data_IF_814046547726
#
_entry.id   IF_814046547726
#
_cell.length_a   1.000
_cell.length_b   1.000
_cell.length_c   1.000
_cell.angle_alpha   90.00
_cell.angle_beta   90.00
_cell.angle_gamma   90.00
#
_symmetry.space_group_name_H-M   'P 1'
#
loop_
_entity.id
_entity.type
_entity.pdbx_description
1 polymer ?
#
# COMPACT_ATOMS: atom_id res chain seq x y z
N UNK A 1 -53.67 -16.59 -5.69
CA UNK A 1 -54.07 -15.42 -6.40
C UNK A 1 -52.93 -14.57 -6.71
N UNK A 2 -51.96 -14.55 -7.55
CA UNK A 2 -51.15 -13.48 -7.65
C UNK A 2 -51.64 -12.16 -8.69
N UNK A 3 -51.27 -11.48 -8.60
CA UNK A 3 -51.88 -10.27 -8.97
C UNK A 3 -50.14 -9.37 -9.49
N UNK A 4 -49.72 -9.85 -10.37
CA UNK A 4 -48.69 -9.17 -11.12
C UNK A 4 -48.85 -7.60 -11.95
N UNK A 5 -48.48 -6.84 -11.28
CA UNK A 5 -48.44 -5.34 -12.28
C UNK A 5 -47.64 -5.32 -13.16
N UNK A 6 -48.00 -4.67 -14.37
CA UNK A 6 -47.27 -4.88 -15.63
C UNK A 6 -46.73 -3.41 -15.80
N UNK A 7 -45.75 -3.64 -16.31
CA UNK A 7 -44.88 -1.97 -16.75
C UNK A 7 -45.64 -1.28 -17.99
N UNK A 8 -46.06 -0.12 -18.17
CA UNK A 8 -46.73 0.72 -19.39
C UNK A 8 -45.32 1.86 -19.83
N UNK A 9 -45.27 1.38 -21.28
CA UNK A 9 -44.59 2.14 -21.81
C UNK A 9 -45.11 3.22 -22.08
N UNK A 10 -44.42 4.25 -22.04
CA UNK A 10 -45.00 6.27 -22.54
C UNK A 10 -43.95 6.68 -23.83
N UNK A 11 -45.11 6.12 -24.96
CA UNK A 11 -44.23 6.87 -26.55
C UNK A 11 -44.24 8.38 -26.20
N UNK A 12 -43.77 9.12 -26.43
CA UNK A 12 -43.56 10.67 -27.11
C UNK A 12 -44.85 10.78 -28.31
N UNK A 13 -45.87 11.47 -28.24
CA UNK A 13 -46.07 11.94 -29.60
C UNK A 13 -45.30 13.51 -30.29
N UNK A 14 -45.77 13.73 -31.43
CA UNK A 14 -45.22 14.59 -31.92
C UNK A 14 -45.85 16.16 -32.43
N UNK A 15 -45.35 17.00 -32.23
CA UNK A 15 -45.60 18.38 -32.12
C UNK A 15 -46.17 18.47 -33.62
N UNK A 16 -47.54 19.71 -33.50
CA UNK A 16 -48.12 19.88 -34.32
C UNK A 16 -47.48 21.22 -36.36
N UNK A 17 -48.50 21.03 -36.69
CA UNK A 17 -48.31 21.34 -38.22
C UNK A 17 -48.94 23.26 -38.14
N UNK A 18 -48.29 23.53 -39.09
CA UNK A 18 -48.65 24.74 -40.03
C UNK A 18 -48.02 24.94 -41.08
N UNK A 19 -48.85 25.13 -42.28
CA UNK A 19 -48.43 25.27 -43.61
C UNK A 19 -48.10 26.38 -44.30
N UNK A 20 -47.51 26.88 -44.74
CA UNK A 20 -47.75 27.36 -46.35
C UNK A 20 -46.94 27.72 -47.36
N UNK A 21 -47.37 27.04 -48.28
CA UNK A 21 -46.91 27.56 -49.53
C UNK A 21 -46.31 28.19 -50.27
N UNK A 22 -45.15 28.28 -51.07
CA UNK A 22 -45.23 28.69 -52.80
C UNK A 22 -43.73 28.24 -53.19
N UNK A 23 -43.31 28.03 -54.26
CA UNK A 23 -42.18 27.08 -54.63
C UNK A 23 -41.01 28.19 -55.60
N UNK A 24 -39.73 26.60 -55.28
CA UNK A 24 -39.21 26.66 -56.52
C UNK A 24 -37.53 26.20 -56.01
N UNK A 25 -37.63 24.85 -57.47
CA UNK A 25 -36.70 24.42 -57.54
C UNK A 25 -35.31 24.70 -57.05
N UNK A 26 -34.62 24.28 -56.46
CA UNK A 26 -32.98 24.44 -56.80
C UNK A 26 -32.38 23.84 -55.50
N UNK A 27 -31.47 23.06 -55.95
CA UNK A 27 -30.37 22.46 -55.08
C UNK A 27 -29.86 22.69 -53.63
N UNK A 28 -29.64 21.94 -52.62
CA UNK A 28 -28.68 22.36 -51.16
C UNK A 28 -27.24 22.70 -51.83
N UNK A 29 -26.44 23.42 -51.04
CA UNK A 29 -25.02 23.73 -50.89
C UNK A 29 -24.71 23.00 -49.73
N UNK A 30 -23.52 22.60 -50.07
CA UNK A 30 -22.80 21.50 -49.21
C UNK A 30 -22.17 21.79 -47.81
N UNK A 31 -22.36 22.14 -46.01
CA UNK A 31 -21.82 22.71 -45.19
C UNK A 31 -20.56 22.16 -45.22
N UNK A 32 -19.19 22.65 -44.97
CA UNK A 32 -17.78 22.21 -44.38
C UNK A 32 -18.19 21.33 -43.43
N UNK A 33 -17.87 20.00 -42.82
CA UNK A 33 -17.14 19.63 -41.76
C UNK A 33 -15.91 20.54 -40.94
N UNK A 34 -16.56 21.13 -39.91
CA UNK A 34 -15.88 21.59 -38.62
C UNK A 34 -14.90 20.25 -37.96
N UNK A 35 -13.65 20.28 -37.73
CA UNK A 35 -12.97 19.55 -37.11
C UNK A 35 -13.29 20.41 -35.11
N UNK A 36 -13.53 18.93 -34.89
CA UNK A 36 -13.84 19.15 -32.93
C UNK A 36 -13.02 17.78 -32.30
N UNK A 37 -12.20 18.00 -32.51
CA UNK A 37 -11.28 16.98 -30.98
C UNK A 37 -12.35 16.36 -30.67
N UNK A 38 -12.64 15.42 -30.97
CA UNK A 38 -13.15 14.30 -30.24
C UNK A 38 -12.09 13.45 -29.46
N UNK A 39 -11.46 14.11 -28.23
CA UNK A 39 -10.74 12.76 -27.46
C UNK A 39 -11.95 11.46 -27.13
N UNK A 40 -12.38 10.29 -27.97
CA UNK A 40 -12.47 9.34 -28.03
C UNK A 40 -11.63 8.40 -27.19
N UNK A 41 -11.80 7.66 -26.65
CA UNK A 41 -10.60 6.37 -25.93
C UNK A 41 -10.31 5.61 -26.59
N UNK A 42 -8.90 6.16 -26.78
CA UNK A 42 -7.79 5.55 -27.92
C UNK A 42 -7.76 3.78 -27.50
N UNK A 43 -8.56 3.02 -28.40
CA UNK A 43 -8.59 1.72 -28.20
C UNK A 43 -7.65 1.10 -29.22
N UNK A 44 -6.48 0.53 -28.59
CA UNK A 44 -5.77 -0.55 -29.33
C UNK A 44 -5.86 -2.19 -29.57
N UNK A 45 -4.67 -1.67 -30.36
CA UNK A 45 -4.95 -3.79 -30.75
C UNK A 45 -3.91 -4.76 -30.52
N UNK A 46 -3.66 -5.58 -29.83
CA UNK A 46 -2.84 -6.67 -30.44
C UNK A 46 -3.44 -8.19 -30.72
N UNK A 47 -1.96 -8.63 -32.00
CA UNK A 47 -3.11 -9.78 -32.44
C UNK A 47 -2.25 -10.97 -31.97
N UNK A 48 -2.81 -11.54 -31.24
CA UNK A 48 -2.19 -12.65 -30.47
C UNK A 48 -2.22 -13.66 -31.30
N UNK A 49 -1.33 -14.61 -31.51
CA UNK A 49 -0.91 -16.05 -32.53
C UNK A 49 -2.01 -16.73 -32.96
N UNK A 50 -3.38 -16.87 -32.19
CA UNK A 50 -4.35 -17.97 -32.28
C UNK A 50 -5.35 -16.60 -32.64
N UNK A 51 -4.68 -15.83 -33.44
CA UNK A 51 -5.80 -14.57 -34.48
C UNK A 51 -6.77 -14.60 -33.59
N UNK A 52 -7.30 -14.54 -32.40
CA UNK A 52 -8.25 -13.68 -31.47
C UNK A 52 -7.76 -12.12 -31.49
N UNK A 53 -8.51 -11.38 -31.83
CA UNK A 53 -8.18 -9.87 -31.24
C UNK A 53 -8.79 -9.64 -30.09
N UNK A 54 -7.65 -9.20 -29.33
CA UNK A 54 -8.14 -9.02 -28.06
C UNK A 54 -8.32 -7.46 -27.94
N UNK A 55 -9.30 -6.63 -27.74
CA UNK A 55 -9.78 -5.38 -27.71
C UNK A 55 -9.35 -5.15 -26.24
N UNK A 56 -8.10 -3.99 -26.15
CA UNK A 56 -7.70 -3.78 -24.68
C UNK A 56 -7.76 -2.43 -24.44
N UNK A 57 -7.55 -1.20 -23.51
CA UNK A 57 -7.25 -0.03 -23.21
C UNK A 57 -5.85 -0.04 -22.95
N UNK A 58 -4.95 0.79 -23.48
CA UNK A 58 -3.90 1.12 -23.26
C UNK A 58 -3.38 1.19 -21.99
N UNK A 59 -4.04 1.54 -21.23
CA UNK A 59 -4.11 2.14 -19.64
C UNK A 59 -4.14 1.18 -18.90
N UNK A 60 -4.92 -0.11 -19.40
CA UNK A 60 -4.73 -1.20 -18.38
C UNK A 60 -3.63 -1.97 -18.52
N UNK A 61 -2.73 -2.01 -19.45
CA UNK A 61 -1.91 -2.52 -20.17
C UNK A 61 -0.72 -1.56 -18.68
N UNK A 62 -0.98 -0.31 -19.04
CA UNK A 62 0.29 0.39 -18.49
C UNK A 62 -0.37 -0.08 -16.79
N UNK A 63 -1.31 -0.15 -16.41
CA UNK A 63 -1.75 -0.50 -14.94
C UNK A 63 -1.69 -1.90 -14.62
N UNK A 64 -1.53 -2.86 -15.46
CA UNK A 64 -0.97 -4.23 -15.24
C UNK A 64 0.35 -4.55 -15.52
N UNK A 65 1.32 -3.90 -15.81
CA UNK A 65 2.74 -3.64 -16.19
C UNK A 65 2.94 -3.12 -14.73
N UNK A 66 2.66 -1.88 -14.23
CA UNK A 66 3.04 -1.15 -13.05
C UNK A 66 2.86 -2.24 -12.01
N UNK A 67 1.30 -2.94 -11.73
CA UNK A 67 1.23 -3.39 -10.74
C UNK A 67 1.97 -4.90 -10.91
N UNK A 68 2.36 -5.72 -11.62
CA UNK A 68 3.37 -6.71 -11.62
C UNK A 68 5.13 -6.50 -11.02
N UNK A 69 5.02 -5.10 -11.20
CA UNK A 69 6.78 -4.50 -10.34
C UNK A 69 6.39 -4.94 -8.75
N UNK A 70 4.82 -4.59 -8.59
CA UNK A 70 4.52 -4.34 -6.96
C UNK A 70 4.81 -6.13 -6.09
N UNK A 71 4.67 -5.83 -4.76
CA UNK A 71 4.80 -7.13 -4.56
C UNK A 71 3.73 -7.58 -4.07
N UNK A 72 3.79 -8.61 -4.34
CA UNK A 72 1.65 -9.42 -4.33
C UNK A 72 1.51 -8.73 -2.76
N UNK A 73 1.97 -8.65 -1.27
CA UNK A 73 1.89 -8.32 -0.27
C UNK A 73 2.41 -7.39 0.49
N UNK A 74 0.79 -5.82 0.61
CA UNK A 74 1.76 -5.11 0.86
C UNK A 74 2.14 -4.86 2.08
N UNK A 75 3.02 -4.03 2.57
CA UNK A 75 3.79 -3.78 4.16
C UNK A 75 2.69 -4.27 5.10
N UNK A 76 1.71 -3.38 5.00
CA UNK A 76 0.26 -3.55 6.09
C UNK A 76 -0.16 -4.99 6.34
N UNK A 77 -0.01 -5.72 5.16
CA UNK A 77 -0.57 -7.58 5.34
C UNK A 77 0.54 -8.13 6.05
N UNK A 78 1.92 -7.76 5.38
CA UNK A 78 3.03 -8.79 6.15
C UNK A 78 3.09 -8.80 7.68
N UNK A 79 2.52 -7.60 8.24
CA UNK A 79 2.56 -7.07 9.38
C UNK A 79 0.97 -7.35 10.03
N UNK A 80 0.64 -7.86 9.66
CA UNK A 80 -0.82 -8.60 10.30
C UNK A 80 -0.64 -9.71 9.82
N UNK A 81 -0.30 -10.42 8.41
CA UNK A 81 -0.01 -11.90 9.47
C UNK A 81 1.38 -12.65 10.17
N UNK A 82 2.12 -11.30 10.57
CA UNK A 82 3.20 -12.15 11.62
C UNK A 82 2.15 -12.04 12.87
N UNK A 83 1.32 -10.93 13.25
CA UNK A 83 0.04 -11.01 14.30
C UNK A 83 -1.02 -11.99 14.23
N UNK A 84 -1.07 -12.92 13.25
CA UNK A 84 -2.02 -13.64 12.86
C UNK A 84 -1.66 -15.15 14.15
N UNK A 85 -2.50 -15.51 14.17
CA UNK A 85 -3.03 -17.18 14.66
C UNK A 85 -2.95 -18.18 13.54
N UNK A 86 -1.96 -18.71 13.14
CA UNK A 86 -2.60 -20.06 11.89
C UNK A 86 -3.86 -20.25 11.61
N UNK A 87 -4.33 -20.97 13.05
CA UNK A 87 -5.46 -21.97 12.58
C UNK A 87 -6.75 -21.31 12.93
N UNK A 88 -6.87 -20.04 13.83
CA UNK A 88 -7.68 -19.78 14.63
C UNK A 88 -8.77 -18.45 13.51
N UNK A 89 -7.60 -18.11 12.92
CA UNK A 89 -7.55 -17.00 12.05
C UNK A 89 -8.29 -15.39 12.68
N UNK A 90 -7.76 -15.17 13.59
CA UNK A 90 -7.91 -14.00 14.60
C UNK A 90 -6.52 -13.35 14.82
N UNK A 91 -6.03 -12.08 15.04
CA UNK A 91 -5.11 -11.57 15.51
C UNK A 91 -4.68 -12.15 16.94
N UNK A 92 -3.64 -12.24 17.65
CA UNK A 92 -3.21 -12.78 18.81
C UNK A 92 -3.33 -11.40 19.70
N UNK A 93 -3.71 -10.28 19.16
CA UNK A 93 -3.72 -8.76 20.20
C UNK A 93 -3.85 -8.16 19.25
N UNK A 94 -4.63 -7.30 19.30
CA UNK A 94 -4.98 -5.71 18.19
C UNK A 94 -5.06 -4.43 19.48
N UNK A 95 -4.08 -3.61 19.20
CA UNK A 95 -3.48 -2.45 20.24
C UNK A 95 -3.44 -1.34 19.30
N UNK A 96 -3.13 -0.45 20.02
CA UNK A 96 -3.31 0.84 19.32
C UNK A 96 -1.74 0.94 18.74
N UNK A 97 -0.92 0.08 19.21
CA UNK A 97 0.80 0.00 18.18
C UNK A 97 0.43 -0.24 17.37
N UNK A 98 -0.41 -1.79 17.38
CA UNK A 98 -0.59 -2.46 15.67
C UNK A 98 -1.26 -1.26 14.84
N UNK A 99 -2.46 -0.66 15.89
CA UNK A 99 -3.39 0.56 14.63
C UNK A 99 -2.48 1.01 13.87
N UNK A 100 -1.80 2.21 14.95
CA UNK A 100 -1.15 2.76 14.54
C UNK A 100 0.24 2.78 13.57
N UNK A 101 1.11 1.66 13.79
CA UNK A 101 1.88 1.52 12.79
C UNK A 101 1.90 0.89 12.00
N UNK A 102 0.66 0.30 11.20
CA UNK A 102 -0.16 -0.12 10.00
C UNK A 102 -0.36 1.33 9.47
N UNK A 103 -0.88 2.61 9.79
CA UNK A 103 -0.64 3.82 8.93
C UNK A 103 0.81 4.56 8.83
N UNK A 104 2.02 4.05 9.91
CA UNK A 104 3.17 4.50 8.99
C UNK A 104 3.34 3.18 8.14
N UNK A 105 2.96 2.14 7.77
CA UNK A 105 3.08 1.45 6.95
C UNK A 105 2.60 1.61 5.45
N UNK A 106 1.56 2.28 5.77
CA UNK A 106 0.29 3.37 4.50
C UNK A 106 1.20 4.15 3.85
N UNK A 107 1.83 5.16 4.54
CA UNK A 107 2.80 5.94 4.06
C UNK A 107 4.23 5.27 3.44
N UNK A 108 4.83 4.37 4.29
CA UNK A 108 5.98 3.70 3.48
C UNK A 108 5.61 3.21 2.56
N UNK A 109 4.63 2.01 2.40
CA UNK A 109 3.97 1.86 0.82
C UNK A 109 3.89 2.85 0.10
N UNK A 110 3.36 3.96 0.14
CA UNK A 110 3.02 4.64 -0.77
C UNK A 110 4.41 5.55 -1.35
N UNK A 111 5.28 5.89 -0.65
CA UNK A 111 6.42 6.31 -0.54
C UNK A 111 7.29 5.22 -2.00
N UNK A 112 7.58 3.77 -1.63
CA UNK A 112 8.09 2.99 -2.34
C UNK A 112 7.32 2.49 -3.52
N UNK A 113 5.76 3.10 -3.85
CA UNK A 113 5.23 3.10 -4.66
C UNK A 113 5.27 4.12 -5.81
N UNK A 114 6.12 5.31 -5.30
CA UNK A 114 6.40 6.28 -6.05
C UNK A 114 5.47 7.59 -6.38
N UNK A 115 3.79 7.32 -5.36
CA UNK A 115 2.85 7.86 -5.08
C UNK A 115 3.24 9.54 -4.16
N UNK A 116 3.90 8.96 -3.26
CA UNK A 116 4.33 10.48 -2.54
C UNK A 116 5.75 10.81 -2.20
N UNK A 117 6.45 11.87 -2.10
CA UNK A 117 7.38 12.25 -1.55
C UNK A 117 8.11 13.46 -0.67
N UNK A 118 9.12 13.79 0.50
CA UNK A 118 9.19 14.67 0.88
C UNK A 118 9.12 16.38 -0.38
N UNK A 119 8.43 17.08 0.38
CA UNK A 119 8.76 18.42 -0.16
C UNK A 119 10.00 19.06 -0.87
N UNK A 120 10.30 19.41 -2.20
CA UNK A 120 11.20 19.64 -2.83
C UNK A 120 11.46 21.18 -1.95
N UNK A 121 11.79 21.19 -0.70
CA UNK A 121 12.24 22.66 -0.14
C UNK A 121 13.19 21.86 0.91
N UNK A 122 14.50 22.68 0.32
CA UNK A 122 15.60 22.69 1.56
C UNK A 122 15.59 23.35 2.77
N UNK A 123 14.73 24.26 2.89
CA UNK A 123 14.33 24.64 4.70
C UNK A 123 13.59 23.33 4.98
N UNK A 124 13.53 22.32 4.76
CA UNK A 124 12.31 21.26 5.51
C UNK A 124 13.37 20.74 6.58
N UNK A 125 15.11 20.27 5.97
CA UNK A 125 16.42 19.87 6.90
C UNK A 125 16.24 20.83 8.51
N UNK A 126 15.77 21.69 8.36
CA UNK A 126 15.17 22.55 9.85
C UNK A 126 14.57 21.82 10.57
N UNK A 127 13.43 20.90 10.30
CA UNK A 127 12.60 20.33 11.02
C UNK A 127 13.45 18.49 11.32
N UNK A 128 12.88 18.07 12.26
CA UNK A 128 12.68 16.95 12.44
C UNK A 128 12.01 15.88 11.67
N UNK A 129 12.82 14.86 11.42
CA UNK A 129 12.37 13.60 10.28
C UNK A 129 10.81 13.72 10.34
N UNK A 130 10.30 13.28 11.04
CA UNK A 130 8.60 12.89 11.43
C UNK A 130 8.50 14.22 10.81
N UNK A 131 8.36 15.48 10.97
CA UNK A 131 7.73 16.57 10.95
C UNK A 131 7.96 17.23 9.82
N UNK A 132 8.61 16.64 9.20
CA UNK A 132 9.31 17.24 7.40
C UNK A 132 7.22 17.05 6.70
N UNK A 133 7.44 18.15 5.37
CA UNK A 133 6.25 17.68 4.84
C UNK A 133 6.19 17.10 3.22
N UNK A 134 4.96 16.18 3.11
CA UNK A 134 4.89 15.62 1.87
C UNK A 134 3.76 15.80 1.32
N UNK A 135 4.41 15.40 -0.14
CA UNK A 135 3.69 15.96 -0.67
C UNK A 135 3.11 14.56 -1.79
N UNK A 136 1.77 14.65 -2.76
CA UNK A 136 1.44 13.77 -3.70
C UNK A 136 2.00 13.91 -4.76
N UNK A 137 3.24 13.24 -5.49
CA UNK A 137 3.63 13.30 -6.62
C UNK A 137 2.83 12.68 -7.82
N UNK A 138 2.05 11.45 -7.92
CA UNK A 138 1.48 10.36 -8.88
C UNK A 138 0.34 10.59 -7.82
N UNK A 139 -1.26 10.24 -8.44
CA UNK A 139 -2.08 10.14 -8.14
C UNK A 139 -2.94 8.68 -8.54
N UNK A 140 -1.95 8.51 -9.41
CA UNK A 140 -2.47 7.11 -9.96
C UNK A 140 -2.66 5.84 -8.73
N UNK A 141 -4.23 5.73 -9.24
CA UNK A 141 -4.57 4.57 -8.17
C UNK A 141 -3.88 3.21 -7.96
N UNK A 142 -3.63 2.78 -6.84
CA UNK A 142 -2.64 0.71 -6.31
C UNK A 142 -2.97 -0.17 -6.78
N UNK A 143 -4.92 0.40 -6.81
CA UNK A 143 -5.55 -0.75 -6.86
C UNK A 143 -5.37 -1.52 -4.94
N UNK A 144 -4.92 -1.18 -3.80
CA UNK A 144 -4.78 -1.69 -2.95
C UNK A 144 -5.78 -0.18 -1.98
N UNK A 145 -7.24 -0.78 -1.84
CA UNK A 145 -8.62 -0.03 -1.33
C UNK A 145 -8.04 1.10 -0.38
N UNK A 146 -6.86 0.44 1.29
CA UNK A 146 -6.20 1.30 2.15
C UNK A 146 -5.34 2.80 1.40
N UNK A 147 -4.28 2.83 0.39
CA UNK A 147 -3.48 3.05 -0.26
C UNK A 147 -4.29 4.24 -0.77
N UNK A 148 -5.41 3.57 -1.78
CA UNK A 148 -6.16 4.81 -2.38
C UNK A 148 -6.63 5.38 -1.86
N UNK A 149 -7.13 5.99 -0.59
CA UNK A 149 -8.02 6.22 -0.26
C UNK A 149 -7.28 7.16 0.34
N UNK A 150 -6.02 6.55 1.50
CA UNK A 150 -5.21 7.53 1.85
C UNK A 150 -4.12 8.08 0.67
N UNK A 151 -4.35 8.14 -0.47
CA UNK A 151 -4.09 8.86 -1.51
C UNK A 151 -4.83 10.01 -1.70
N UNK A 152 -5.92 9.77 -1.81
CA UNK A 152 -6.98 10.94 -2.30
C UNK A 152 -7.54 12.02 -1.55
N UNK A 153 -6.95 11.56 0.07
CA UNK A 153 -7.53 12.49 1.14
C UNK A 153 -6.26 13.18 0.73
N UNK A 154 -4.27 12.76 1.12
CA UNK A 154 -3.40 13.51 0.77
C UNK A 154 -3.76 14.13 -0.71
N UNK A 155 -4.00 14.01 -1.37
CA UNK A 155 -4.56 14.98 -2.80
C UNK A 155 -5.40 16.01 -2.54
N UNK A 156 -6.35 15.90 -1.33
CA UNK A 156 -7.19 16.55 -1.40
C UNK A 156 -6.77 17.93 -0.23
N UNK A 157 -5.85 17.57 0.37
CA UNK A 157 -5.86 18.46 1.25
C UNK A 157 -4.35 19.14 1.25
N UNK A 158 -4.21 20.00 1.90
CA UNK A 158 -3.08 20.80 2.48
C UNK A 158 -2.02 19.88 2.29
N UNK A 159 -0.83 20.27 2.59
CA UNK A 159 0.47 19.86 2.67
C UNK A 159 0.49 19.27 3.69
N UNK A 160 1.15 18.04 4.98
CA UNK A 160 1.09 17.74 5.96
C UNK A 160 1.93 17.40 6.35
N UNK A 161 2.91 16.80 7.57
CA UNK A 161 3.98 16.34 8.02
C UNK A 161 3.62 14.74 7.74
N UNK A 162 4.75 13.99 7.81
CA UNK A 162 4.55 12.20 7.90
C UNK A 162 3.97 11.83 9.10
N UNK A 163 4.18 12.77 10.70
CA UNK A 163 3.62 12.54 11.72
C UNK A 163 2.11 12.51 11.93
N UNK A 164 1.82 14.08 10.99
CA UNK A 164 0.26 14.50 11.41
C UNK A 164 -0.66 14.26 10.38
N UNK A 165 -0.31 12.89 9.27
CA UNK A 165 -0.18 12.29 8.33
C UNK A 165 -1.25 10.49 8.85
N UNK A 166 0.04 10.89 9.74
CA UNK A 166 -0.07 8.81 10.97
C UNK A 166 -1.20 9.72 11.46
N UNK A 167 -1.14 10.47 12.29
CA UNK A 167 -1.99 10.88 13.54
C UNK A 167 -3.07 10.86 13.05
N UNK A 168 -3.76 11.21 12.00
CA UNK A 168 -5.13 11.75 11.05
C UNK A 168 -5.75 10.42 10.97
N UNK A 169 -4.62 9.56 10.24
CA UNK A 169 -5.33 8.55 10.12
C UNK A 169 -5.56 7.24 10.92
N UNK A 170 -4.94 7.40 12.06
CA UNK A 170 -4.92 6.92 13.01
C UNK A 170 -5.94 7.11 14.42
N UNK A 171 -6.71 8.69 14.23
CA UNK A 171 -7.40 9.46 14.83
C UNK A 171 -6.73 9.81 15.63
N UNK A 172 -5.78 9.68 15.94
CA UNK A 172 -4.69 10.48 17.31
C UNK A 172 -4.72 12.01 17.47
N UNK A 173 -5.23 12.60 16.15
CA UNK A 173 -5.82 14.10 15.95
C UNK A 173 -6.74 15.06 16.96
N UNK A 174 -6.67 15.77 17.81
CA UNK A 174 -7.93 16.97 18.35
C UNK A 174 -8.45 17.82 17.23
N UNK A 175 -7.84 17.86 15.96
CA UNK A 175 -8.26 18.34 15.02
C UNK A 175 -9.92 18.23 14.43
N UNK A 176 -10.87 18.94 15.13
CA UNK A 176 -12.32 18.45 14.70
C UNK A 176 -12.54 18.65 13.30
N UNK A 177 -11.87 19.72 12.69
CA UNK A 177 -12.23 19.44 11.16
C UNK A 177 -11.43 18.84 10.27
N UNK A 178 -10.65 17.83 10.84
CA UNK A 178 -9.98 16.14 9.99
C UNK A 178 -10.44 15.54 10.70
N UNK A 179 -11.57 15.04 11.63
CA UNK A 179 -11.70 14.20 12.22
C UNK A 179 -12.15 13.35 11.25
N UNK A 180 -12.89 13.50 9.99
CA UNK A 180 -13.07 12.11 8.79
C UNK A 180 -11.73 11.79 8.45
N UNK A 181 -10.88 12.10 8.60
CA UNK A 181 -9.70 11.59 8.02
C UNK A 181 -8.69 10.39 8.73
N UNK A 182 -9.54 9.79 9.68
CA UNK A 182 -9.22 8.73 10.56
C UNK A 182 -9.90 7.30 9.49
N UNK A 183 -8.63 6.27 9.25
CA UNK A 183 -9.08 5.28 8.43
C UNK A 183 -9.85 4.26 9.34
N UNK A 184 -11.30 3.61 8.94
CA UNK A 184 -12.08 2.65 9.60
C UNK A 184 -11.89 1.31 9.13
N UNK A 185 -11.95 0.15 10.25
CA UNK A 185 -12.28 -0.73 9.43
C UNK A 185 -10.98 -1.30 8.83
N UNK A 186 -10.10 -0.70 9.34
CA UNK A 186 -8.50 -1.37 8.56
C UNK A 186 -8.39 -2.73 9.07
N UNK A 187 -8.77 -3.21 9.75
CA UNK A 187 -7.69 -4.39 9.94
C UNK A 187 -8.73 -5.40 9.23
N UNK A 188 -10.09 -5.03 9.25
CA UNK A 188 -10.91 -5.79 8.67
C UNK A 188 -11.37 -5.95 6.91
N UNK A 189 -10.83 -4.40 6.57
CA UNK A 189 -10.28 -4.37 4.92
C UNK A 189 -8.80 -4.94 4.60
N UNK A 190 -7.60 -4.97 5.56
CA UNK A 190 -6.79 -6.25 5.37
C UNK A 190 -6.82 -7.42 5.33
N UNK A 191 -7.64 -8.05 6.38
CA UNK A 191 -8.30 -9.36 6.41
C UNK A 191 -8.78 -9.61 4.79
N UNK A 192 -9.82 -9.23 4.20
CA UNK A 192 -10.59 -9.17 3.28
C UNK A 192 -9.56 -9.01 2.29
N UNK A 193 -8.60 -8.20 1.97
CA UNK A 193 -7.91 -8.25 1.18
C UNK A 193 -6.74 -9.40 0.93
N UNK A 194 -6.61 -9.78 1.75
CA UNK A 194 -5.43 -11.07 2.41
C UNK A 194 -6.59 -12.39 1.72
N UNK A 195 -7.67 -12.01 2.23
CA UNK A 195 -9.40 -13.70 1.30
C UNK A 195 -8.76 -13.17 -0.15
N UNK A 196 -9.12 -11.76 -0.84
CA UNK A 196 -8.82 -11.96 -2.36
C UNK A 196 -7.61 -12.61 -2.57
N UNK A 197 -6.80 -11.98 -2.06
CA UNK A 197 -5.15 -12.56 -3.07
C UNK A 197 -5.11 -14.05 -2.34
N UNK A 198 -6.06 -14.94 -1.93
CA UNK A 198 -5.84 -16.77 -1.46
C UNK A 198 -4.87 -16.48 -0.54
N UNK A 199 -4.64 -16.16 0.36
CA UNK A 199 -3.17 -16.40 1.57
C UNK A 199 -4.17 -16.98 2.83
N UNK A 200 -5.80 -16.24 3.35
CA UNK A 200 -6.52 -16.47 3.83
C UNK A 200 -7.72 -16.82 3.48
N UNK A 201 -8.24 -17.62 3.80
CA UNK A 201 -9.98 -18.56 3.72
C UNK A 201 -10.84 -17.61 4.90
N UNK A 202 -12.38 -17.88 4.18
CA UNK A 202 -12.98 -17.65 5.11
C UNK A 202 -14.02 -18.47 5.60
N UNK A 203 -13.84 -18.71 6.89
CA UNK A 203 -14.90 -20.11 7.73
C UNK A 203 -15.60 -19.32 8.41
N UNK A 204 -16.89 -19.79 8.36
CA UNK A 204 -18.10 -19.45 9.68
C UNK A 204 -17.83 -20.26 10.44
N UNK A 205 -17.55 -19.55 11.82
CA UNK A 205 -17.74 -20.24 12.86
C UNK A 205 -19.02 -20.66 13.93
N UNK A 206 -19.77 -20.93 13.92
CA UNK A 206 -21.00 -21.34 14.67
C UNK A 206 -20.84 -21.10 16.14
N UNK A 207 -21.04 -20.48 16.87
CA UNK A 207 -21.20 -19.85 18.80
C UNK A 207 -22.43 -20.58 18.88
N UNK A 208 -22.85 -20.99 20.18
CA UNK A 208 -23.97 -21.53 20.69
C UNK A 208 -25.26 -20.35 20.46
N UNK A 209 -24.42 -18.89 20.27
CA UNK A 209 -25.92 -17.82 20.41
C UNK A 209 -25.06 -16.70 19.20
N UNK A 210 -24.67 -17.01 18.35
CA UNK A 210 -23.91 -16.16 17.22
C UNK A 210 -23.28 -16.98 16.43
N UNK A 211 -22.79 -16.49 15.04
CA UNK A 211 -22.17 -16.86 14.19
C UNK A 211 -21.07 -15.52 13.71
N UNK A 212 -19.65 -16.60 13.68
CA UNK A 212 -18.32 -15.41 13.60
C UNK A 212 -17.85 -15.47 12.29
N UNK A 213 -17.61 -14.94 10.99
CA UNK A 213 -16.60 -15.32 10.44
C UNK A 213 -15.10 -14.84 10.68
N UNK A 214 -14.13 -15.98 10.61
CA UNK A 214 -12.88 -15.93 10.90
C UNK A 214 -12.12 -16.63 9.16
N UNK A 215 -11.07 -15.82 9.72
CA UNK A 215 -10.00 -15.88 8.53
C UNK A 215 -8.83 -16.41 8.62
N UNK A 216 -9.05 -18.50 8.80
CA UNK A 216 -7.89 -18.75 9.18
C UNK A 216 -6.71 -18.80 8.01
N UNK A 217 -5.19 -18.82 7.95
CA UNK A 217 -4.50 -18.95 6.89
C UNK A 217 -4.81 -20.45 6.12
N UNK A 218 -5.14 -20.07 4.55
CA UNK A 218 -4.90 -20.94 3.68
C UNK A 218 -3.82 -21.19 3.22
N UNK A 219 -2.84 -20.46 2.76
CA UNK A 219 -1.81 -20.84 2.34
C UNK A 219 -0.73 -20.24 3.15
N UNK A 220 -0.05 -21.46 3.87
CA UNK A 220 0.89 -21.34 4.72
C UNK A 220 2.30 -20.81 4.17
N UNK A 221 2.53 -20.61 3.04
CA UNK A 221 3.58 -20.65 2.43
C UNK A 221 4.09 -18.70 2.44
N UNK A 222 3.07 -18.07 2.47
CA UNK A 222 3.40 -16.79 2.60
C UNK A 222 3.59 -16.35 3.76
N UNK A 223 3.08 -17.11 4.92
CA UNK A 223 3.84 -17.03 6.48
C UNK A 223 4.80 -17.25 6.62
N UNK A 224 5.26 -18.58 6.37
CA UNK A 224 6.59 -19.10 6.70
C UNK A 224 7.40 -18.66 5.46
N UNK A 225 7.69 -17.93 4.61
CA UNK A 225 8.76 -17.44 3.80
C UNK A 225 8.77 -15.72 4.61
N UNK A 226 7.66 -15.01 5.28
CA UNK A 226 7.60 -13.87 6.18
C UNK A 226 8.66 -14.50 7.28
N UNK A 227 7.69 -15.65 7.85
CA UNK A 227 8.99 -15.61 9.00
C UNK A 227 10.87 -16.28 8.95
N UNK A 228 10.52 -16.76 7.84
CA UNK A 228 12.11 -17.33 6.97
C UNK A 228 12.94 -15.78 6.51
N UNK A 229 12.20 -14.93 6.28
CA UNK A 229 13.12 -14.02 5.70
C UNK A 229 13.27 -13.00 7.23
N UNK A 230 12.64 -12.81 8.59
CA UNK A 230 12.68 -12.02 9.41
C UNK A 230 13.86 -12.88 10.34
N UNK A 231 13.63 -14.40 9.83
CA UNK A 231 14.84 -14.56 11.09
C UNK A 231 16.40 -14.89 9.83
N UNK A 232 16.22 -14.69 8.88
CA UNK A 232 17.77 -14.82 8.07
C UNK A 232 18.26 -13.25 8.33
N UNK A 233 17.10 -11.98 7.99
CA UNK A 233 18.08 -10.98 8.72
C UNK A 233 18.22 -10.83 10.13
N UNK A 234 17.75 -11.13 10.78
CA UNK A 234 18.15 -11.27 12.23
C UNK A 234 18.95 -11.93 12.91
N UNK A 235 19.37 -13.17 12.70
CA UNK A 235 20.33 -14.39 12.92
C UNK A 235 21.79 -14.40 11.83
N UNK A 236 21.67 -13.92 10.81
CA UNK A 236 22.38 -14.27 10.14
C UNK A 236 23.58 -13.33 10.12
N UNK A 237 24.60 -13.17 10.12
CA UNK A 237 25.83 -12.42 9.88
C UNK A 237 25.77 -11.62 8.48
N UNK A 238 25.52 -12.61 7.20
CA UNK A 238 25.33 -12.45 6.00
C UNK A 238 23.76 -12.83 5.30
N UNK A 239 23.42 -11.58 5.03
CA UNK A 239 21.80 -11.48 5.12
C UNK A 239 21.97 -11.68 3.33
N UNK A 240 21.48 -12.63 2.70
CA UNK A 240 20.80 -12.66 1.36
C UNK A 240 19.29 -13.22 1.53
N UNK A 241 18.63 -12.13 0.53
CA UNK A 241 17.32 -12.42 0.38
C UNK A 241 16.73 -13.77 -0.81
N UNK A 242 16.10 -14.80 -0.59
CA UNK A 242 15.45 -15.49 -1.63
C UNK A 242 14.47 -14.86 -2.45
N UNK A 243 14.56 -15.53 -3.78
CA UNK A 243 13.63 -14.88 -4.73
C UNK A 243 12.50 -15.84 -4.13
N UNK A 244 11.34 -14.95 -4.18
CA UNK A 244 9.84 -15.83 -3.80
C UNK A 244 8.84 -15.16 -4.53
N UNK A 245 7.25 -14.94 -4.66
CA UNK A 245 6.68 -15.13 -5.59
C UNK A 245 6.16 -13.41 -4.30
N UNK A 246 6.50 -13.19 -2.94
CA UNK A 246 5.84 -12.47 -2.28
C UNK A 246 7.31 -11.39 -1.98
N UNK A 247 8.55 -11.41 -3.05
CA UNK A 247 9.41 -10.93 -2.83
C UNK A 247 10.52 -11.12 -4.15
N UNK A 248 9.93 -11.12 -5.02
CA UNK A 248 10.87 -10.90 -6.65
C UNK A 248 12.18 -10.00 -6.43
N UNK A 249 13.12 -10.73 -7.57
CA UNK A 249 14.22 -10.75 -7.28
C UNK A 249 15.01 -9.14 -8.22
N UNK A 250 13.71 -8.60 -9.06
CA UNK A 250 13.70 -7.32 -10.00
C UNK A 250 12.95 -6.17 -8.80
N UNK A 251 12.11 -6.88 -8.05
CA UNK A 251 11.64 -5.58 -6.51
C UNK A 251 12.80 -5.04 -6.17
N UNK A 252 12.30 -3.41 -6.53
CA UNK A 252 13.18 -2.74 -6.10
C UNK A 252 12.95 -2.15 -4.67
N UNK A 253 14.07 -1.94 -3.95
CA UNK A 253 14.39 -1.58 -2.39
C UNK A 253 13.87 -2.60 -2.09
N UNK A 254 14.38 -3.76 -2.43
CA UNK A 254 13.95 -5.26 -1.45
C UNK A 254 14.66 -5.19 -0.23
N UNK A 255 16.13 -5.36 0.03
CA UNK A 255 16.38 -4.97 1.53
C UNK A 255 15.82 -3.73 2.19
N UNK A 256 15.64 -2.90 1.71
CA UNK A 256 14.67 -1.75 2.70
C UNK A 256 13.57 -1.78 2.48
N UNK A 257 12.68 -2.26 2.20
CA UNK A 257 11.31 -3.14 2.41
C UNK A 257 11.47 -4.11 3.21
N UNK A 258 12.26 -4.96 3.21
CA UNK A 258 12.41 -6.15 4.52
C UNK A 258 12.86 -5.75 5.58
N UNK A 259 13.76 -4.31 5.70
CA UNK A 259 14.38 -3.32 6.98
C UNK A 259 12.77 -2.78 7.56
N UNK A 260 11.79 -2.47 6.45
CA UNK A 260 11.09 -1.64 7.29
C UNK A 260 10.02 -2.38 7.40
N UNK A 261 9.92 -3.86 7.04
CA UNK A 261 9.01 -4.58 7.82
C UNK A 261 9.30 -4.93 9.09
N UNK A 262 10.61 -5.73 9.09
CA UNK A 262 11.12 -5.63 11.06
C UNK A 262 10.55 -4.38 11.38
N UNK A 263 11.04 -3.44 11.40
CA UNK A 263 10.81 -2.34 12.50
C UNK A 263 9.30 -2.24 12.70
N UNK A 264 8.80 -2.08 11.26
CA UNK A 264 6.64 -1.70 11.80
C UNK A 264 6.68 -3.51 12.60
N UNK A 265 7.06 -4.35 11.84
CA UNK A 265 6.33 -5.52 12.89
C UNK A 265 7.05 -5.57 14.64
N UNK A 266 7.85 -4.38 14.95
CA UNK A 266 8.62 -4.66 15.99
C UNK A 266 7.80 -3.41 16.76
N UNK A 267 7.65 -2.05 16.22
CA UNK A 267 6.86 -1.17 17.21
C UNK A 267 5.49 -1.37 17.24
N UNK A 268 5.20 -2.42 15.92
CA UNK A 268 3.14 -3.19 16.10
C UNK A 268 3.62 -3.90 17.30
N UNK A 269 4.85 -4.78 17.95
CA UNK A 269 4.51 -5.79 19.04
C UNK A 269 4.14 -7.26 17.98
N UNK A 270 4.72 -7.11 17.61
CA UNK A 270 3.96 -8.64 16.36
C UNK A 270 5.02 -9.58 16.04
N UNK A 271 6.61 -8.55 16.35
CA UNK A 271 7.99 -9.59 15.70
C UNK A 271 7.98 -10.49 16.47
N UNK A 272 7.74 -11.04 17.84
CA UNK A 272 8.29 -12.14 18.69
C UNK A 272 7.29 -13.23 18.15
N UNK A 273 6.35 -13.13 17.90
CA UNK A 273 5.48 -14.19 17.13
C UNK A 273 6.49 -14.96 16.01
N UNK A 274 6.98 -14.24 14.86
CA UNK A 274 8.02 -14.63 13.55
C UNK A 274 9.04 -15.46 14.58
N UNK A 275 9.63 -15.08 15.90
CA UNK A 275 10.92 -15.47 16.84
C UNK A 275 10.33 -16.76 17.59
N UNK A 276 9.52 -17.36 17.82
CA UNK A 276 9.23 -18.28 18.59
C UNK A 276 9.97 -19.54 18.62
N UNK A 277 10.08 -19.70 17.76
CA UNK A 277 11.06 -20.85 17.55
C UNK A 277 12.33 -20.87 17.66
N UNK A 278 12.92 -19.53 18.45
CA UNK A 278 14.20 -19.04 18.83
C UNK A 278 14.30 -19.37 20.29
N UNK A 279 15.78 -20.03 20.84
CA UNK A 279 16.34 -19.73 22.20
C UNK A 279 16.44 -18.78 22.52
N UNK A 280 16.16 -18.58 23.69
CA UNK A 280 15.96 -17.16 24.62
C UNK A 280 17.27 -15.96 24.29
N UNK A 281 18.18 -16.90 24.41
CA UNK A 281 19.24 -15.40 24.03
C UNK A 281 19.25 -15.48 22.27
N UNK A 282 18.67 -15.77 21.80
CA UNK A 282 19.12 -15.57 20.38
C UNK A 282 17.59 -14.68 19.68
N UNK A 283 16.51 -14.69 21.17
CA UNK A 283 15.74 -13.70 20.64
C UNK A 283 15.87 -12.77 21.23
N UNK A 284 16.72 -12.56 22.38
CA UNK A 284 17.18 -11.45 22.72
C UNK A 284 18.13 -10.44 22.05
N UNK A 285 19.10 -11.52 21.09
CA UNK A 285 20.12 -10.82 20.06
C UNK A 285 19.46 -10.17 18.77
N UNK A 286 17.78 -10.98 18.52
CA UNK A 286 17.08 -10.44 17.25
C UNK A 286 16.52 -9.51 17.33
N UNK A 287 16.11 -9.29 18.74
CA UNK A 287 15.73 -7.76 19.50
C UNK A 287 16.54 -6.50 19.36
N UNK A 288 18.03 -6.93 19.86
CA UNK A 288 18.70 -6.07 19.89
C UNK A 288 19.24 -5.98 18.25
N UNK A 289 19.11 -6.47 17.27
CA UNK A 289 19.60 -6.44 15.98
C UNK A 289 18.52 -5.56 15.51
N UNK A 290 17.13 -5.84 15.57
CA UNK A 290 16.26 -4.63 15.08
C UNK A 290 16.24 -3.31 15.77
N UNK A 291 16.61 -3.19 16.98
CA UNK A 291 16.84 -1.73 17.65
C UNK A 291 17.50 -0.98 17.15
N UNK A 292 18.80 -1.75 16.48
CA UNK A 292 20.01 -1.36 16.21
C UNK A 292 19.69 -1.38 14.56
N UNK A 293 18.66 -1.34 13.72
CA UNK A 293 18.28 -1.58 12.64
C UNK A 293 17.05 -0.13 12.80
N UNK A 294 16.60 -0.13 13.74
CA UNK A 294 15.73 1.12 13.67
C UNK A 294 16.40 2.39 13.86
N UNK A 295 17.28 2.37 14.89
CA UNK A 295 18.34 3.42 15.06
C UNK A 295 18.89 3.95 13.44
N UNK A 296 19.68 3.08 12.52
CA UNK A 296 20.22 3.13 11.81
C UNK A 296 19.24 3.75 10.48
N UNK A 297 18.60 3.03 10.44
CA UNK A 297 17.29 3.55 9.61
C UNK A 297 15.86 4.86 9.72
N UNK A 298 16.10 5.35 10.68
CA UNK A 298 15.30 6.12 11.03
C UNK A 298 16.08 7.35 11.19
N UNK A 299 16.92 7.46 10.39
CA UNK A 299 17.64 8.75 10.12
C UNK A 299 17.98 9.20 8.38
N UNK A 300 18.11 10.17 8.16
CA UNK A 300 18.56 9.93 6.56
C UNK A 300 19.71 11.26 6.36
N UNK A 301 20.60 11.20 5.67
CA UNK A 301 20.64 9.84 5.03
C UNK A 301 21.13 8.97 5.62
N UNK A 302 20.76 7.50 5.23
CA UNK A 302 20.97 6.26 5.93
C UNK A 302 22.65 6.33 6.24
N UNK A 303 22.86 5.91 7.12
CA UNK A 303 24.21 6.00 7.73
C UNK A 303 23.77 4.65 8.65
N UNK A 304 25.13 3.70 8.48
CA UNK A 304 25.58 2.46 9.15
C UNK A 304 26.44 2.56 9.62
N UNK A 305 26.28 2.75 11.25
CA UNK A 305 27.59 3.02 12.50
C UNK A 305 28.31 1.72 12.06
N UNK A 306 29.22 2.12 11.49
CA UNK A 306 30.55 1.08 11.53
C UNK A 306 30.89 0.60 13.03
N UNK A 307 30.80 -0.71 13.09
CA UNK A 307 30.72 -1.34 14.91
C UNK A 307 30.02 -2.10 14.72
N UNK A 308 28.75 -2.35 14.47
CA UNK A 308 27.46 -2.79 15.17
C UNK A 308 27.84 -3.71 15.82
N UNK A 309 27.00 -4.32 16.89
CA UNK A 309 27.29 -5.01 18.29
C UNK A 309 27.45 -6.41 17.91
N UNK A 310 26.84 -6.96 17.49
CA UNK A 310 26.69 -8.43 16.61
C UNK A 310 26.85 -9.36 15.79
N UNK A 311 27.60 -8.23 14.33
CA UNK A 311 28.28 -8.95 13.33
C UNK A 311 26.74 -9.46 12.77
N UNK A 312 25.62 -9.09 12.96
CA UNK A 312 24.36 -9.86 12.00
C UNK A 312 24.18 -8.93 11.49
N UNK A 313 24.14 -9.20 10.01
CA UNK A 313 23.61 -8.98 8.37
C UNK A 313 24.87 -7.57 8.43
N UNK A 314 26.07 -7.93 8.66
CA UNK A 314 27.07 -6.96 8.40
C UNK A 314 27.45 -6.74 6.97
N UNK A 315 26.86 -6.99 5.55
CA UNK A 315 26.58 -6.75 4.36
C UNK A 315 25.42 -5.87 4.22
N UNK A 316 24.09 -5.80 4.80
CA UNK A 316 22.64 -4.59 4.59
C UNK A 316 22.94 -3.48 4.61
N UNK A 317 24.20 -3.15 5.12
CA UNK A 317 24.52 -1.73 4.77
C UNK A 317 25.41 -0.90 3.68
N UNK A 318 26.30 -1.88 2.81
CA UNK A 318 26.37 -1.69 2.17
C UNK A 318 25.56 -2.08 0.83
N UNK A 319 24.52 -3.29 1.12
CA UNK A 319 23.57 -3.97 0.17
C UNK A 319 22.46 -2.84 0.09
N UNK A 320 22.78 -2.05 0.83
CA UNK A 320 21.10 -0.89 0.69
C UNK A 320 21.74 0.45 0.65
N UNK A 321 23.46 0.56 0.28
CA UNK A 321 23.72 1.75 0.17
C UNK A 321 23.36 1.76 -1.77
N UNK A 322 23.93 0.71 -2.13
CA UNK A 322 23.98 -0.09 -3.51
C UNK A 322 22.16 0.21 -4.57
N UNK A 323 21.31 -0.20 -3.26
CA UNK A 323 20.15 0.19 -3.88
C UNK A 323 19.60 1.82 -3.73
N UNK A 324 20.19 2.72 -2.88
CA UNK A 324 19.79 3.65 -2.75
C UNK A 324 20.50 4.34 -3.85
N UNK A 325 22.03 4.29 -3.84
CA UNK A 325 22.79 4.83 -5.57
C UNK A 325 22.20 4.24 -6.61
N UNK A 326 21.57 3.30 -6.63
CA UNK A 326 20.56 2.31 -7.90
C UNK A 326 19.43 3.68 -8.44
N UNK A 327 18.94 3.83 -7.00
CA UNK A 327 17.24 5.12 -7.16
C UNK A 327 17.94 6.34 -6.61
N UNK A 328 18.80 6.82 -7.33
CA UNK A 328 18.65 8.28 -7.35
C UNK A 328 17.69 9.48 -7.34
N UNK A 329 17.20 9.31 -8.49
CA UNK A 329 15.78 9.87 -8.49
C UNK A 329 14.35 9.33 -7.72
N UNK A 330 14.77 8.96 -6.85
CA UNK A 330 13.83 8.11 -5.52
C UNK A 330 14.16 8.64 -4.33
N UNK A 331 15.15 9.43 -3.72
CA UNK A 331 16.19 10.08 -3.09
C UNK A 331 14.76 10.88 -1.70
N UNK A 332 13.66 11.71 -2.22
CA UNK A 332 13.02 12.24 -1.89
C UNK A 332 11.84 11.17 -0.89
N UNK A 333 11.68 10.14 -2.03
CA UNK A 333 10.94 8.82 -1.63
C UNK A 333 11.26 8.05 -0.75
N UNK A 334 12.82 7.89 -0.84
CA UNK A 334 13.32 7.26 0.61
C UNK A 334 13.64 7.69 1.75
N UNK A 335 13.54 9.36 2.05
CA UNK A 335 13.40 10.08 3.37
C UNK A 335 12.00 10.00 4.00
N UNK A 336 10.88 9.84 3.18
CA UNK A 336 10.03 9.40 3.70
C UNK A 336 9.88 8.37 4.76
N UNK A 337 10.05 6.71 3.61
CA UNK A 337 10.29 6.26 4.46
C UNK A 337 11.62 5.82 5.92
N UNK A 338 12.62 6.84 5.81
CA UNK A 338 12.83 7.01 7.43
C UNK A 338 12.23 7.88 8.24
N UNK A 339 11.62 8.76 7.51
CA UNK A 339 10.73 9.81 8.37
C UNK A 339 9.71 8.64 9.50
N UNK A 340 8.61 7.88 8.24
CA UNK A 340 8.06 6.98 9.06
C UNK A 340 8.65 5.92 9.94
N UNK A 341 10.04 5.82 9.83
CA UNK A 341 10.92 4.48 10.73
C UNK A 341 11.21 5.76 11.78
N UNK A 342 11.53 7.02 11.60
CA UNK A 342 11.50 7.86 13.25
C UNK A 342 10.32 8.11 13.90
N UNK A 343 8.95 7.57 13.23
CA UNK A 343 7.81 7.76 14.13
C UNK A 343 7.82 6.55 14.71
N UNK A 344 8.14 5.42 13.95
CA UNK A 344 8.31 4.19 15.48
C UNK A 344 9.23 4.16 16.40
N UNK A 345 10.49 4.85 16.35
CA UNK A 345 11.06 4.85 17.34
C UNK A 345 10.47 5.72 19.03
N UNK A 346 9.46 6.17 18.30
CA UNK A 346 8.27 7.53 19.08
C UNK A 346 7.40 6.24 19.89
N UNK A 347 6.77 5.19 19.20
CA UNK A 347 5.54 4.25 19.63
C UNK A 347 5.63 4.56 21.16
N UNK A 348 6.52 3.59 21.62
CA UNK A 348 7.12 3.18 23.21
C UNK A 348 6.49 4.91 23.75
N UNK A 349 6.36 5.75 23.66
CA UNK A 349 6.22 7.61 24.38
C UNK A 349 4.53 8.07 24.24
N UNK A 350 4.01 6.84 23.24
CA UNK A 350 2.45 7.38 22.99
C UNK A 350 1.27 6.30 24.21
N UNK A 351 2.17 5.71 24.86
CA UNK A 351 1.70 4.69 26.09
C UNK A 351 1.71 5.40 27.56
#
# INVERSE_FOLDING_TARGET
MASSAGVMRRRGGGAATTETEDGSRVSSPVPKRNEVESRGPETSYESSENGHKIVFDPKDISESSERNKQPKLTLMEEVILMGLKDKQGYLSFWNDNISYALRGCIVIELAFRGRVSMQKDSSRRRFPLADRVIEVIDDTLTGEVLLDEALKMMKSSEKMSVSSWIDLMSGETWNLMKIGYQLKQVRERLLKGLVDKGVLRTEKRNFLLFDMATHPVADSVAKDEIRRRVRNVLTNRTVVLPNSQFLPEDLEFRYLRTISMLCAAYAANVLENALSTLGHEARERAFAQVDELLAEYSQWPFARRAGGSGGIGANLGQVIADEVNAGKDKELQLEVVAACLSVFTRLDSLL
#
